data_IF_737670656987
#
_entry.id   IF_737670656987
#
_cell.length_a   1.000
_cell.length_b   1.000
_cell.length_c   1.000
_cell.angle_alpha   90.00
_cell.angle_beta   90.00
_cell.angle_gamma   90.00
#
_symmetry.space_group_name_H-M   'P 1'
#
loop_
_entity.id
_entity.type
_entity.pdbx_description
1 polymer ?
#
# COMPACT_ATOMS: atom_id res chain seq x y z
N UNK A 1 11.68 3.24 14.56
CA UNK A 1 12.13 1.93 13.41
C UNK A 1 10.61 1.17 13.31
N UNK A 2 10.15 0.85 12.05
CA UNK A 2 8.92 0.38 11.74
C UNK A 2 9.61 -0.99 11.08
N UNK A 3 9.09 -2.11 12.30
CA UNK A 3 9.60 -3.63 11.73
C UNK A 3 8.89 -3.66 10.17
N UNK A 4 9.67 -3.15 8.63
CA UNK A 4 8.75 -4.02 8.13
C UNK A 4 9.13 -5.46 7.84
N UNK A 5 8.13 -6.34 8.18
CA UNK A 5 8.03 -7.70 8.05
C UNK A 5 7.94 -8.08 6.16
N UNK A 6 8.96 -8.98 5.82
CA UNK A 6 9.26 -9.62 4.51
C UNK A 6 7.53 -9.17 3.91
N UNK A 7 7.24 -8.74 2.71
CA UNK A 7 6.21 -8.40 1.94
C UNK A 7 4.71 -8.88 2.63
N UNK A 8 3.74 -7.71 3.18
CA UNK A 8 2.45 -7.90 3.89
C UNK A 8 1.87 -6.73 3.81
N UNK A 9 0.69 -6.57 3.77
CA UNK A 9 -0.44 -5.74 3.99
C UNK A 9 -0.39 -5.41 5.56
N UNK A 10 -0.41 -4.01 5.48
CA UNK A 10 -0.37 -3.57 6.79
C UNK A 10 -1.40 -2.44 6.89
N UNK A 11 -2.12 -2.53 7.90
CA UNK A 11 -3.18 -1.85 8.29
C UNK A 11 -2.93 -0.50 8.93
N UNK A 12 -3.30 0.81 8.40
CA UNK A 12 -3.06 2.23 8.79
C UNK A 12 -4.08 3.16 8.17
N UNK A 13 -3.89 4.41 9.42
CA UNK A 13 -4.76 5.67 8.55
C UNK A 13 -4.24 6.62 8.24
N UNK A 14 -2.63 6.60 8.26
CA UNK A 14 -1.83 7.98 7.61
C UNK A 14 -2.28 8.42 6.38
N UNK A 15 -2.89 9.53 6.28
CA UNK A 15 -2.78 9.98 5.45
C UNK A 15 -4.95 10.71 5.92
N UNK A 16 -5.04 9.98 6.84
CA UNK A 16 -6.37 10.67 7.48
C UNK A 16 -7.14 9.38 7.16
N UNK A 17 -7.16 8.15 6.10
CA UNK A 17 -8.81 7.31 5.69
C UNK A 17 -7.64 6.14 6.27
N UNK A 18 -9.25 5.10 6.95
CA UNK A 18 -8.56 3.60 6.70
C UNK A 18 -8.13 3.28 5.63
N UNK A 19 -7.30 2.61 5.56
CA UNK A 19 -6.61 1.65 4.30
C UNK A 19 -5.51 0.66 5.08
N UNK A 20 -5.61 -0.04 3.82
CA UNK A 20 -3.97 -1.49 4.20
C UNK A 20 -3.16 -0.90 2.92
N UNK A 21 -2.21 -0.90 3.00
CA UNK A 21 -1.05 -0.65 1.96
C UNK A 21 -0.07 -1.65 2.06
N UNK A 22 0.17 -2.43 1.05
CA UNK A 22 0.85 -3.75 0.69
C UNK A 22 2.25 -2.77 0.00
N UNK A 23 3.31 -3.64 0.65
CA UNK A 23 4.43 -3.09 -0.05
C UNK A 23 5.11 -4.34 -0.23
N UNK A 24 5.67 -4.44 -1.46
CA UNK A 24 6.55 -5.48 -2.13
C UNK A 24 8.40 -5.14 -1.72
N UNK A 25 9.10 -5.84 -1.55
CA UNK A 25 10.18 -5.68 -1.72
C UNK A 25 11.22 -6.49 -2.24
N UNK A 26 12.00 -6.45 -3.03
CA UNK A 26 13.51 -7.15 -3.47
C UNK A 26 13.76 -8.02 -2.23
N UNK A 27 13.74 -9.28 -2.18
CA UNK A 27 14.45 -10.04 -0.55
C UNK A 27 15.56 -9.24 -0.70
N UNK A 28 16.51 -9.27 -2.15
CA UNK A 28 18.31 -9.24 -2.08
C UNK A 28 18.55 -7.97 -2.09
N UNK A 29 17.89 -7.02 -2.68
CA UNK A 29 18.92 -5.63 -2.49
C UNK A 29 17.47 -4.57 -1.30
N UNK A 30 16.42 -5.25 -0.79
CA UNK A 30 16.06 -4.44 -0.32
C UNK A 30 15.03 -3.27 -0.73
N UNK A 31 14.84 -3.34 -2.41
CA UNK A 31 13.98 -2.19 -2.98
C UNK A 31 12.83 -2.22 -3.08
N UNK A 32 12.30 -0.99 -3.25
CA UNK A 32 10.56 -1.31 -3.11
C UNK A 32 10.41 -1.44 -4.74
N UNK A 33 9.54 -2.99 -4.92
CA UNK A 33 9.30 -3.42 -6.17
C UNK A 33 7.99 -2.38 -6.78
N UNK A 34 7.20 -2.67 -5.41
CA UNK A 34 5.74 -1.99 -6.02
C UNK A 34 5.00 -1.61 -4.67
N UNK A 35 4.31 -0.50 -4.56
CA UNK A 35 3.04 -0.27 -3.98
C UNK A 35 1.61 -0.36 -4.04
N UNK A 36 0.91 -0.83 -3.13
CA UNK A 36 -0.50 -0.82 -3.42
C UNK A 36 -1.47 0.17 -2.14
N UNK A 37 -2.18 0.95 -2.33
CA UNK A 37 -3.30 1.61 -1.42
C UNK A 37 -4.83 1.19 -1.30
N UNK A 38 -5.16 0.21 -0.79
CA UNK A 38 -7.06 -0.06 -0.70
C UNK A 38 -7.51 0.01 0.63
N UNK A 39 -8.23 1.23 0.41
CA UNK A 39 -9.54 1.57 0.93
C UNK A 39 -10.30 0.21 1.96
N UNK A 40 -10.18 -0.10 3.20
CA UNK A 40 -11.09 -0.91 3.55
C UNK A 40 -12.27 -1.10 4.16
N UNK A 41 -12.94 0.39 4.59
CA UNK A 41 -13.88 0.80 5.10
C UNK A 41 -14.49 2.28 4.61
N UNK A 42 -15.23 2.89 4.71
CA UNK A 42 -16.05 4.28 4.29
C UNK A 42 -14.86 5.16 4.91
N UNK A 43 -14.53 6.13 3.30
CA UNK A 43 -13.79 6.79 3.81
C UNK A 43 -14.35 8.62 3.73
N UNK A 44 -15.80 8.06 3.84
CA UNK A 44 -16.98 9.71 3.65
C UNK A 44 -17.09 10.20 2.95
N UNK A 45 -15.89 11.11 2.50
CA UNK A 45 -16.37 12.10 1.16
C UNK A 45 -15.82 11.28 -0.01
N UNK A 46 -15.01 10.31 0.24
CA UNK A 46 -14.84 9.74 -1.15
C UNK A 46 -15.85 8.34 -1.57
N UNK A 47 -16.41 9.22 -2.70
CA UNK A 47 -17.46 9.05 -3.31
C UNK A 47 -17.36 7.14 -3.90
N UNK A 48 -16.93 6.49 -3.21
CA UNK A 48 -16.45 5.15 -4.11
C UNK A 48 -17.07 3.78 -3.38
N UNK A 49 -17.05 3.23 -3.79
CA UNK A 49 -17.55 1.44 -3.29
C UNK A 49 -16.58 0.29 -2.98
N UNK A 50 -16.39 -0.06 -1.80
CA UNK A 50 -15.64 -0.25 -0.71
C UNK A 50 -15.35 -1.73 -1.08
N UNK A 51 -14.21 -2.59 -0.73
CA UNK A 51 -13.22 -1.83 -0.54
C UNK A 51 -12.76 -1.81 -2.37
N UNK A 52 -12.10 -0.33 -2.14
CA UNK A 52 -11.56 0.02 -3.13
C UNK A 52 -9.73 0.75 -3.44
N UNK A 53 -9.49 0.14 -4.56
CA UNK A 53 -7.68 0.50 -4.86
C UNK A 53 -7.63 2.06 -5.19
N UNK A 54 -6.89 2.80 -4.20
CA UNK A 54 -6.95 3.99 -4.67
C UNK A 54 -5.35 4.59 -5.09
N UNK A 55 -4.43 3.83 -4.85
CA UNK A 55 -2.99 3.68 -5.11
C UNK A 55 -2.32 2.14 -5.80
N UNK A 56 -1.69 2.65 -6.85
CA UNK A 56 -1.16 1.33 -7.51
C UNK A 56 0.51 2.06 -8.29
N UNK A 57 1.35 1.63 -7.41
CA UNK A 57 2.85 2.03 -8.22
C UNK A 57 3.56 0.66 -8.06
N UNK A 58 4.21 0.47 -9.68
CA UNK A 58 5.05 -0.01 -9.93
C UNK A 58 6.19 0.46 -9.75
N UNK A 59 7.66 0.31 -9.71
CA UNK A 59 9.05 0.55 -9.79
C UNK A 59 9.45 -0.53 -11.04
N UNK A 60 9.42 0.18 -11.95
CA UNK A 60 10.05 -0.32 -13.15
C UNK A 60 11.85 -0.08 -13.11
N UNK A 61 12.98 -1.01 -13.16
CA UNK A 61 14.00 -0.73 -13.14
C UNK A 61 14.29 -1.02 -14.62
N UNK A 62 14.88 -0.28 -15.45
CA UNK A 62 14.86 -0.19 -16.99
C UNK A 62 16.77 -1.02 -16.55
N UNK A 63 16.21 -2.42 -16.92
CA UNK A 63 17.37 -3.54 -17.19
C UNK A 63 18.73 -2.80 -18.08
#
# INVERSE_FOLDING_TARGET
>A
MISCPTTGPVATTYGGLPKVQTLVFDPRGGELLSCDEQLTTDAGALNVKFPAVVLYVNYLDGQ
#
